data_IF_769748686275
#
_entry.id   IF_769748686275
#
_cell.length_a   1.000
_cell.length_b   1.000
_cell.length_c   1.000
_cell.angle_alpha   90.00
_cell.angle_beta   90.00
_cell.angle_gamma   90.00
#
_symmetry.space_group_name_H-M   'P 1'
#
loop_
_entity.id
_entity.type
_entity.pdbx_description
1 polymer ?
#
# COMPACT_ATOMS: atom_id res chain seq x y z
N UNK A 1 -22.16 -1.29 -5.09
CA UNK A 1 -20.57 -1.29 -4.93
C UNK A 1 -19.95 -1.86 -5.80
N UNK A 2 -18.96 -1.38 -6.15
CA UNK A 2 -17.83 -1.81 -7.46
C UNK A 2 -17.40 -2.83 -6.82
N UNK A 3 -16.52 -3.32 -8.22
CA UNK A 3 -15.74 -4.97 -7.54
C UNK A 3 -14.61 -4.71 -7.09
N UNK A 4 -14.01 -3.15 -7.04
CA UNK A 4 -12.82 -2.73 -6.17
C UNK A 4 -13.19 -2.60 -4.96
N UNK A 5 -14.64 -1.88 -4.85
CA UNK A 5 -14.67 -1.83 -2.82
C UNK A 5 -14.94 -3.42 -2.51
N UNK A 6 -15.40 -4.56 -3.44
CA UNK A 6 -15.77 -5.72 -2.52
C UNK A 6 -14.73 -6.28 -2.53
N UNK A 7 -13.28 -5.61 -3.25
CA UNK A 7 -11.85 -7.09 -2.82
C UNK A 7 -11.37 -6.46 -1.66
N UNK A 8 -11.38 -4.90 -1.64
CA UNK A 8 -11.20 -4.41 0.03
C UNK A 8 -11.55 -3.95 0.73
N UNK A 9 -13.21 -4.33 0.85
CA UNK A 9 -14.17 -4.59 2.04
C UNK A 9 -13.52 -5.92 2.63
N UNK A 10 -12.95 -6.67 2.24
CA UNK A 10 -12.32 -8.30 2.65
C UNK A 10 -11.46 -8.09 3.77
N UNK A 11 -10.96 -6.75 3.72
CA UNK A 11 -9.32 -6.20 4.72
C UNK A 11 -10.14 -5.64 5.76
N UNK A 12 -11.41 -5.41 5.76
CA UNK A 12 -11.69 -4.63 6.83
C UNK A 12 -11.62 -4.99 8.04
N UNK A 13 -11.51 -6.52 8.48
CA UNK A 13 -11.45 -6.79 9.87
C UNK A 13 -9.86 -7.13 10.33
N UNK A 14 -8.67 -6.97 9.41
CA UNK A 14 -7.75 -7.44 9.54
C UNK A 14 -6.59 -6.10 9.56
N UNK A 15 -6.21 -6.18 10.90
CA UNK A 15 -5.37 -4.95 10.76
C UNK A 15 -3.79 -4.61 9.80
N UNK A 16 -3.50 -3.40 9.73
CA UNK A 16 -2.08 -2.66 9.56
C UNK A 16 -1.02 -4.12 9.90
N UNK A 17 -1.01 -4.59 10.63
CA UNK A 17 0.33 -5.06 11.21
C UNK A 17 0.38 -6.62 10.54
N UNK A 18 -0.68 -7.32 10.63
CA UNK A 18 -1.03 -8.57 10.24
C UNK A 18 -0.99 -8.64 8.24
N UNK A 19 -1.39 -7.55 8.03
CA UNK A 19 -1.39 -7.11 6.24
C UNK A 19 -0.17 -6.60 6.01
N UNK A 20 0.75 -6.09 6.90
CA UNK A 20 2.38 -5.87 6.68
C UNK A 20 3.23 -7.29 6.84
N UNK A 21 3.10 -7.89 7.74
CA UNK A 21 3.27 -9.53 7.69
C UNK A 21 3.13 -10.47 6.51
N UNK A 22 1.99 -10.49 5.65
CA UNK A 22 1.55 -11.02 4.79
C UNK A 22 2.19 -10.12 3.89
N UNK A 23 2.09 -9.18 3.38
CA UNK A 23 3.51 -8.35 2.52
C UNK A 23 4.83 -8.66 2.47
N UNK A 24 5.22 -8.89 3.57
CA UNK A 24 6.57 -8.77 4.16
C UNK A 24 7.00 -10.08 3.70
N UNK A 25 6.41 -11.48 4.10
CA UNK A 25 6.24 -13.04 3.48
C UNK A 25 6.26 -13.23 1.92
N UNK A 26 5.31 -12.37 1.54
CA UNK A 26 5.37 -12.06 0.06
C UNK A 26 6.34 -11.24 -0.84
N UNK A 27 7.38 -10.86 -0.29
CA UNK A 27 8.28 -9.64 -0.28
C UNK A 27 7.71 -8.73 -1.31
N UNK A 28 6.62 -7.81 -0.93
CA UNK A 28 5.84 -6.79 -1.87
C UNK A 28 5.99 -5.82 -0.78
N UNK A 29 6.88 -4.78 -1.16
CA UNK A 29 7.17 -3.45 -0.55
C UNK A 29 5.51 -2.41 -0.46
N UNK A 30 4.90 -2.44 0.63
CA UNK A 30 3.65 -1.66 0.49
C UNK A 30 3.43 -1.19 2.12
N UNK A 31 4.52 -1.08 2.97
CA UNK A 31 4.59 -0.08 4.37
C UNK A 31 4.70 0.99 3.83
N UNK A 32 4.31 2.34 4.31
CA UNK A 32 4.53 3.89 3.66
C UNK A 32 4.96 3.97 5.27
N UNK A 33 5.92 5.39 4.97
CA UNK A 33 6.97 6.13 6.09
C UNK A 33 6.25 5.93 7.45
N UNK A 34 7.40 5.62 8.62
CA UNK A 34 7.05 5.62 9.48
C UNK A 34 6.28 7.33 10.18
N UNK A 35 6.97 7.93 9.07
CA UNK A 35 6.51 9.63 9.72
C UNK A 35 5.12 10.03 9.14
N UNK A 36 4.12 9.20 8.48
CA UNK A 36 2.78 9.12 8.13
C UNK A 36 1.92 8.51 9.35
N UNK A 37 1.45 9.26 10.60
CA UNK A 37 0.88 8.86 11.72
C UNK A 37 -0.98 9.63 11.39
N UNK A 38 -1.59 8.71 12.05
CA UNK A 38 -2.77 9.02 12.05
C UNK A 38 -3.40 10.13 13.10
N UNK A 39 -4.18 11.35 12.89
CA UNK A 39 -4.01 12.67 13.67
C UNK A 39 -4.54 12.20 15.21
N UNK A 40 -5.25 10.83 15.33
CA UNK A 40 -5.70 10.41 16.78
C UNK A 40 -5.51 9.12 16.66
N UNK A 41 -5.94 7.92 17.69
CA UNK A 41 -6.50 6.58 17.66
C UNK A 41 -8.19 6.81 16.94
N UNK A 42 -8.17 6.40 15.98
CA UNK A 42 -9.41 6.29 15.20
C UNK A 42 -10.05 4.72 15.67
N UNK A 43 -11.08 4.50 16.40
CA UNK A 43 -11.76 3.65 16.85
C UNK A 43 -11.75 1.67 15.53
N UNK A 44 -11.76 2.56 14.40
CA UNK A 44 -11.89 1.65 13.29
C UNK A 44 -10.53 1.81 12.35
N UNK A 45 -10.33 0.52 12.01
CA UNK A 45 -9.53 0.82 10.70
C UNK A 45 -10.09 1.46 9.53
N UNK A 46 -9.36 2.06 8.72
CA UNK A 46 -9.75 2.60 7.61
C UNK A 46 -9.01 1.30 5.77
N UNK A 47 -10.01 1.14 5.62
CA UNK A 47 -10.20 0.35 4.03
C UNK A 47 -10.73 0.78 2.88
N UNK A 48 -10.27 1.03 1.91
CA UNK A 48 -10.61 1.30 0.38
C UNK A 48 -9.60 1.11 -0.28
N UNK A 49 -10.22 1.52 -1.77
CA UNK A 49 -9.21 1.48 -2.90
C UNK A 49 -8.52 3.10 -3.19
N UNK A 50 -7.46 2.84 -3.32
CA UNK A 50 -6.39 4.62 -3.25
C UNK A 50 -6.89 4.79 -4.54
N UNK A 51 -7.04 6.50 -3.91
CA UNK A 51 -7.50 7.54 -4.84
C UNK A 51 -6.30 8.32 -4.80
N UNK A 52 -5.42 7.92 -5.99
CA UNK A 52 -3.96 8.93 -5.73
C UNK A 52 -4.32 10.24 -6.61
N UNK A 53 -3.13 11.32 -5.69
CA UNK A 53 -2.71 12.71 -6.42
C UNK A 53 -1.49 12.36 -5.76
N UNK A 54 -0.60 12.99 -7.13
CA UNK A 54 0.70 13.78 -7.36
C UNK A 54 0.50 15.26 -6.96
N UNK A 55 1.67 15.98 -6.57
CA UNK A 55 1.65 17.58 -5.94
C UNK A 55 3.09 17.90 -7.05
N UNK A 56 3.13 18.96 -7.28
CA UNK A 56 4.54 19.66 -7.59
C UNK A 56 4.44 20.95 -7.17
N UNK A 57 5.58 21.91 -6.84
CA UNK A 57 6.17 23.14 -7.38
C UNK A 57 5.09 23.95 -8.20
N UNK A 58 4.45 24.86 -7.44
CA UNK A 58 3.45 25.63 -8.12
C UNK A 58 3.70 26.42 -9.80
N UNK A 59 3.67 26.28 -10.72
CA UNK A 59 4.05 26.71 -11.95
C UNK A 59 3.69 28.39 -11.81
N UNK A 60 3.50 29.53 -13.07
CA UNK A 60 2.78 30.80 -12.76
C UNK A 60 2.27 31.18 -14.01
N UNK A 61 0.65 31.07 -14.56
CA UNK A 61 0.04 31.32 -13.01
C UNK A 61 -0.08 29.48 -11.93
N UNK A 62 -0.38 29.52 -11.16
CA UNK A 62 -0.79 28.23 -10.09
C UNK A 62 -1.65 27.64 -10.43
N UNK A 63 -1.75 26.39 -10.77
CA UNK A 63 -2.57 25.32 -10.87
C UNK A 63 -3.41 24.96 -9.79
N UNK A 64 -4.58 24.20 -9.35
CA UNK A 64 -5.64 23.89 -8.38
C UNK A 64 -4.53 22.98 -7.59
N UNK A 65 -4.96 23.29 -6.07
CA UNK A 65 -4.93 22.14 -5.16
C UNK A 65 -5.48 21.73 -4.52
N UNK A 66 -6.95 21.34 -5.01
CA UNK A 66 -8.05 20.70 -4.24
C UNK A 66 -8.83 20.53 -5.30
N UNK A 67 -9.08 20.32 -6.07
CA UNK A 67 -10.24 20.56 -6.76
C UNK A 67 -10.94 18.67 -7.76
N UNK A 68 -9.56 18.02 -7.68
CA UNK A 68 -9.55 16.54 -7.85
C UNK A 68 -10.87 15.94 -6.63
N UNK A 69 -10.89 16.67 -5.75
CA UNK A 69 -11.91 16.29 -4.70
C UNK A 69 -13.48 15.83 -4.99
N UNK A 70 -13.55 16.44 -6.26
CA UNK A 70 -15.01 16.29 -6.84
C UNK A 70 -15.14 14.57 -7.40
N UNK A 71 -13.72 14.15 -8.14
CA UNK A 71 -13.75 13.54 -8.52
C UNK A 71 -13.60 11.45 -7.92
N UNK A 72 -13.14 12.16 -6.36
CA UNK A 72 -12.96 10.79 -5.60
C UNK A 72 -14.51 10.28 -5.10
N UNK A 73 -14.77 9.09 -4.99
CA UNK A 73 -15.56 8.15 -4.91
C UNK A 73 -15.51 8.02 -3.59
N UNK A 74 -17.37 7.61 -2.65
CA UNK A 74 -17.06 7.27 -1.66
C UNK A 74 -16.90 6.24 -1.50
N UNK A 75 -16.21 5.62 -0.24
CA UNK A 75 -15.78 4.53 0.15
C UNK A 75 -13.85 4.53 -0.28
N UNK A 76 -13.28 5.13 -1.56
CA UNK A 76 -11.81 5.52 -1.55
C UNK A 76 -11.71 6.19 -0.55
N UNK A 77 -9.51 6.12 -0.59
CA UNK A 77 -9.12 6.82 0.48
C UNK A 77 -7.99 7.42 -0.29
N UNK A 78 -7.96 8.58 -0.14
CA UNK A 78 -7.38 9.59 -0.54
C UNK A 78 -6.03 9.26 -0.75
N UNK A 79 -5.07 9.30 -1.61
CA UNK A 79 -3.61 9.12 -1.46
C UNK A 79 -2.63 10.20 -2.15
N UNK A 80 -2.21 11.30 -1.27
CA UNK A 80 -1.69 12.47 -1.81
C UNK A 80 -0.08 12.03 -0.99
N UNK A 81 0.66 12.04 -2.52
CA UNK A 81 2.27 12.44 -2.68
C UNK A 81 2.86 14.03 -3.14
N UNK A 82 3.41 14.41 -1.68
CA UNK A 82 3.55 16.16 -1.66
C UNK A 82 4.64 16.25 -1.70
N UNK A 83 5.59 15.04 -2.07
CA UNK A 83 6.82 14.64 -2.11
C UNK A 83 7.88 14.89 -0.51
N UNK A 84 6.65 14.43 0.73
CA UNK A 84 7.35 14.77 2.35
C UNK A 84 6.90 15.63 2.41
N UNK A 85 6.73 16.86 1.58
CA UNK A 85 6.99 18.55 2.39
C UNK A 85 6.11 18.70 3.39
N UNK A 86 6.58 19.64 4.27
CA UNK A 86 6.17 19.71 5.43
C UNK A 86 5.93 21.34 5.40
N UNK A 87 6.29 22.33 4.61
CA UNK A 87 6.65 23.65 4.86
C UNK A 87 5.07 24.31 4.51
N UNK A 88 4.53 23.45 3.69
CA UNK A 88 2.95 24.14 3.12
C UNK A 88 2.08 22.56 3.46
N UNK A 89 0.72 22.91 3.05
CA UNK A 89 -0.46 22.14 3.62
C UNK A 89 -0.99 21.99 2.30
N UNK A 90 -1.80 20.30 1.94
CA UNK A 90 -2.54 19.72 0.81
C UNK A 90 -4.05 19.52 0.91
N UNK A 91 -4.35 19.85 2.59
CA UNK A 91 -5.34 19.11 2.99
C UNK A 91 -5.95 20.15 4.35
N UNK A 92 -7.06 20.34 4.46
CA UNK A 92 -7.57 21.09 5.32
C UNK A 92 -9.10 20.90 5.55
N UNK A 93 -9.76 21.90 6.07
CA UNK A 93 -10.95 21.91 6.57
C UNK A 93 -12.33 21.63 5.69
N UNK A 94 -12.43 22.41 4.45
CA UNK A 94 -13.41 22.44 3.16
C UNK A 94 -13.24 20.51 2.72
N UNK A 95 -12.01 20.81 2.82
CA UNK A 95 -11.70 19.24 2.24
C UNK A 95 -12.75 18.41 3.13
N UNK A 96 -11.85 18.10 3.99
CA UNK A 96 -12.37 17.57 5.42
C UNK A 96 -13.77 17.14 5.46
N UNK A 97 -14.90 18.49 5.07
CA UNK A 97 -16.13 18.33 5.36
C UNK A 97 -16.55 17.89 4.29
N UNK A 98 -16.15 18.52 2.98
CA UNK A 98 -16.82 17.75 1.71
C UNK A 98 -16.20 16.18 1.87
N UNK A 99 -15.19 15.85 2.05
CA UNK A 99 -15.20 14.34 2.05
C UNK A 99 -15.93 13.59 3.11
N UNK A 100 -16.24 14.06 4.31
CA UNK A 100 -17.19 13.36 5.50
C UNK A 100 -18.57 13.31 4.79
N UNK A 101 -19.33 14.62 4.19
CA UNK A 101 -20.22 14.17 3.36
C UNK A 101 -20.48 13.38 2.67
N UNK A 102 -19.46 13.39 1.37
CA UNK A 102 -19.23 12.34 0.34
C UNK A 102 -19.16 11.04 0.77
N UNK A 103 -18.58 10.50 1.76
CA UNK A 103 -18.58 9.20 2.61
C UNK A 103 -17.06 8.73 1.82
N UNK A 104 -16.49 9.38 1.59
CA UNK A 104 -14.75 9.36 1.44
C UNK A 104 -14.17 8.64 2.48
N UNK A 105 -13.27 7.69 2.37
CA UNK A 105 -12.96 6.47 3.34
C UNK A 105 -11.67 7.75 4.66
N UNK A 106 -11.16 7.99 3.82
CA UNK A 106 -9.78 8.56 4.69
C UNK A 106 -8.97 9.59 3.32
N UNK A 107 -8.18 10.00 4.27
CA UNK A 107 -7.06 10.60 3.58
C UNK A 107 -5.93 10.25 4.09
N UNK A 108 -4.77 9.85 3.16
CA UNK A 108 -3.54 9.55 3.87
C UNK A 108 -2.62 10.78 2.97
N UNK A 109 -1.48 11.56 3.66
CA UNK A 109 -0.47 12.67 2.88
C UNK A 109 0.84 12.30 3.36
N UNK A 110 1.21 11.84 2.43
CA UNK A 110 2.99 11.93 2.22
C UNK A 110 3.23 13.21 2.07
N UNK A 111 3.09 14.78 3.23
CA UNK A 111 3.40 16.16 3.67
C UNK A 111 2.50 16.33 4.69
N UNK A 112 2.23 17.14 4.83
CA UNK A 112 1.16 17.88 5.87
C UNK A 112 -0.24 18.71 5.56
N UNK A 113 -0.91 18.57 7.04
CA UNK A 113 -2.11 18.72 7.13
C UNK A 113 -2.45 19.82 7.52
N UNK A 114 -3.75 20.33 7.66
CA UNK A 114 -4.04 21.61 8.52
C UNK A 114 -5.58 21.44 9.02
N UNK A 115 -6.18 22.07 9.98
CA UNK A 115 -7.17 22.48 10.65
C UNK A 115 -7.37 21.03 11.15
N UNK A 116 -6.58 20.47 11.73
CA UNK A 116 -6.63 19.36 12.61
C UNK A 116 -7.98 18.81 13.64
N UNK A 117 -8.83 20.26 14.30
CA UNK A 117 -9.38 20.15 14.97
C UNK A 117 -10.53 20.17 14.39
N UNK A 118 -11.06 20.14 12.84
CA UNK A 118 -11.68 20.05 12.20
C UNK A 118 -12.23 18.77 11.92
N UNK A 119 -10.77 17.86 11.29
CA UNK A 119 -11.40 16.49 11.11
C UNK A 119 -11.25 15.80 12.40
N UNK A 120 -10.77 15.95 13.35
CA UNK A 120 -11.01 15.19 14.54
C UNK A 120 -12.47 15.66 15.23
N UNK A 121 -13.07 16.48 15.13
CA UNK A 121 -14.33 16.72 15.12
C UNK A 121 -15.70 16.35 14.48
N UNK A 122 -15.33 16.59 13.02
CA UNK A 122 -15.78 15.70 12.04
C UNK A 122 -15.71 13.87 11.99
N UNK A 123 -14.79 13.34 12.84
CA UNK A 123 -13.72 11.88 12.82
C UNK A 123 -13.87 11.52 11.38
N UNK A 124 -13.40 12.61 10.80
CA UNK A 124 -12.95 12.05 9.70
C UNK A 124 -11.14 11.01 9.45
N UNK A 125 -10.97 10.22 9.20
CA UNK A 125 -10.07 9.55 9.54
C UNK A 125 -8.75 10.36 8.37
N UNK A 126 -7.66 10.82 8.96
CA UNK A 126 -6.44 11.48 8.41
C UNK A 126 -5.35 11.14 9.19
N UNK A 127 -4.31 10.75 7.96
CA UNK A 127 -2.91 10.18 7.99
C UNK A 127 -1.73 10.80 7.38
N UNK A 128 -1.13 11.92 8.19
CA UNK A 128 0.02 12.48 7.62
C UNK A 128 1.34 12.91 7.76
N UNK A 129 2.44 13.28 7.60
CA UNK A 129 3.71 12.76 7.94
C UNK A 129 3.83 14.75 8.50
N UNK A 130 2.86 15.48 8.67
CA UNK A 130 2.72 16.45 9.70
C UNK A 130 1.94 17.65 9.54
N UNK A 131 1.76 18.21 10.53
CA UNK A 131 0.46 19.27 11.10
C UNK A 131 1.30 20.64 10.73
N UNK A 132 0.59 21.73 10.37
CA UNK A 132 1.04 22.77 9.72
C UNK A 132 -0.38 23.53 9.50
N UNK A 133 0.17 25.40 9.33
CA UNK A 133 -0.87 25.95 9.15
C UNK A 133 -0.97 26.57 7.20
N UNK A 134 0.41 26.37 7.43
CA UNK A 134 1.08 27.26 5.87
C UNK A 134 0.41 26.32 4.29
N UNK A 135 -1.08 27.47 3.64
CA UNK A 135 -1.31 27.15 2.46
C UNK A 135 -0.59 26.40 1.99
N UNK A 136 -0.99 25.51 0.33
CA UNK A 136 -0.28 25.28 -0.47
C UNK A 136 -0.50 25.47 -1.70
N UNK A 137 -1.31 26.95 -1.70
CA UNK A 137 -1.61 27.61 -2.42
C UNK A 137 -0.25 28.72 -2.87
N UNK A 138 -0.61 29.06 -4.20
CA UNK A 138 0.80 29.29 -4.72
C UNK A 138 2.26 28.54 -4.15
N UNK A 139 2.42 27.55 -3.82
CA UNK A 139 3.66 27.06 -3.91
C UNK A 139 3.49 25.60 -4.34
N UNK A 140 2.46 25.05 -4.30
CA UNK A 140 2.25 23.39 -4.84
C UNK A 140 1.25 23.81 -5.89
N UNK A 141 0.57 22.62 -6.78
CA UNK A 141 -0.48 22.32 -7.38
C UNK A 141 -0.65 20.44 -7.38
N UNK A 142 -1.60 20.23 -8.14
CA UNK A 142 -1.90 19.18 -9.04
C UNK A 142 -1.10 19.11 -9.95
N UNK A 143 -0.36 17.81 -9.97
CA UNK A 143 -0.07 17.41 -11.25
C UNK A 143 -0.66 16.03 -12.20
N UNK A 144 -1.05 15.53 -11.29
CA UNK A 144 -2.05 14.02 -11.80
C UNK A 144 -2.41 13.58 -10.78
N UNK A 145 -3.77 12.96 -10.97
CA UNK A 145 -4.33 12.57 -10.23
C UNK A 145 -4.95 11.11 -11.12
N UNK A 146 -4.96 9.88 -10.09
CA UNK A 146 -5.56 8.81 -11.09
C UNK A 146 -4.49 8.17 -11.43
N UNK A 147 -3.33 8.67 -11.26
CA UNK A 147 -1.56 7.90 -11.88
C UNK A 147 -1.19 7.47 -10.95
N UNK A 148 0.22 6.87 -11.03
CA UNK A 148 1.23 6.31 -10.21
C UNK A 148 1.97 7.69 -9.03
N UNK A 149 1.83 6.95 -7.92
CA UNK A 149 2.72 7.96 -6.67
C UNK A 149 3.46 6.69 -6.11
N UNK A 150 4.62 7.63 -5.37
CA UNK A 150 5.71 7.15 -5.06
C UNK A 150 5.90 7.81 -3.13
N UNK A 151 4.86 7.02 -2.58
CA UNK A 151 5.17 7.67 -0.72
C UNK A 151 6.67 6.40 -0.38
N UNK A 152 7.01 7.47 -0.17
CA UNK A 152 8.54 7.15 0.54
C UNK A 152 9.27 6.29 -0.12
N UNK A 153 9.28 5.85 -1.27
CA UNK A 153 9.63 4.62 -2.04
C UNK A 153 8.16 2.86 -2.02
N UNK A 154 7.53 3.46 -1.61
CA UNK A 154 6.80 2.68 -1.71
C UNK A 154 5.38 3.18 -2.94
N UNK A 155 5.32 1.94 -4.41
CA UNK A 155 4.54 2.34 -5.39
C UNK A 155 3.04 2.22 -5.12
N UNK A 156 2.51 3.46 -5.20
CA UNK A 156 1.19 3.43 -4.80
C UNK A 156 0.29 3.10 -6.36
N UNK A 157 -0.78 2.57 -6.59
CA UNK A 157 -0.98 2.50 -8.14
C UNK A 157 -2.59 3.18 -7.52
N UNK A 158 -3.77 3.89 -8.65
CA UNK A 158 -4.54 4.41 -8.48
C UNK A 158 -5.62 2.59 -7.97
N UNK A 159 -6.22 3.01 -7.19
CA UNK A 159 -7.26 1.56 -7.13
C UNK A 159 -6.39 0.14 -6.18
N UNK A 160 -5.32 0.10 -5.53
CA UNK A 160 -4.43 -0.30 -5.13
C UNK A 160 -5.13 -0.26 -3.63
N UNK A 161 -5.33 -1.17 -2.50
CA UNK A 161 -5.81 -1.27 -1.58
C UNK A 161 -4.90 -0.50 -0.31
N UNK A 162 -5.88 0.46 0.46
CA UNK A 162 -5.28 0.91 1.61
C UNK A 162 -5.95 0.33 2.63
N UNK A 163 -5.02 -0.38 3.87
CA UNK A 163 -5.50 -0.32 5.26
C UNK A 163 -4.43 0.64 5.81
N UNK A 164 -5.11 1.42 6.76
CA UNK A 164 -4.67 1.91 7.94
C UNK A 164 -5.33 2.15 9.07
N UNK A 165 -4.82 1.90 10.17
CA UNK A 165 -5.02 2.33 11.70
C UNK A 165 -3.84 2.77 12.54
N UNK A 166 -3.97 2.91 13.63
CA UNK A 166 -3.26 3.10 14.69
C UNK A 166 -1.55 2.85 14.25
N UNK A 167 -0.90 2.02 14.02
CA UNK A 167 -0.34 1.31 13.61
C UNK A 167 0.57 2.11 12.22
N UNK A 168 -0.10 2.51 11.08
CA UNK A 168 -0.02 3.40 10.14
C UNK A 168 -0.70 3.01 9.24
N UNK A 169 -0.01 2.72 7.69
CA UNK A 169 -0.74 3.12 6.68
C UNK A 169 0.13 1.58 5.58
N UNK A 170 -0.63 1.06 5.18
CA UNK A 170 -0.32 -0.28 4.20
C UNK A 170 -0.88 -0.11 2.99
N UNK A 171 -0.51 -0.40 1.88
CA UNK A 171 -0.70 -0.54 0.63
C UNK A 171 -0.19 -1.94 0.35
N UNK A 172 -1.72 -2.66 -0.50
CA UNK A 172 -1.79 -3.65 -0.93
C UNK A 172 -2.29 -3.75 -2.29
N UNK A 173 -0.79 -4.05 -3.17
CA UNK A 173 -1.31 -3.52 -5.03
C UNK A 173 -2.02 -4.55 -5.09
N UNK A 174 -3.26 -3.90 -5.84
CA UNK A 174 -4.81 -4.93 -6.69
C UNK A 174 -4.42 -5.91 -7.01
N UNK A 175 -3.43 -6.34 -7.42
CA UNK A 175 -3.27 -7.36 -8.97
C UNK A 175 -3.01 -8.77 -7.68
N UNK A 176 -2.46 -8.27 -6.54
CA UNK A 176 -1.96 -9.16 -5.63
C UNK A 176 -2.76 -9.07 -4.55
N UNK A 177 -3.66 -8.54 -4.59
CA UNK A 177 -4.95 -8.83 -3.32
C UNK A 177 -5.14 -10.00 -2.60
N UNK A 178 -5.37 -10.56 -3.32
CA UNK A 178 -6.19 -11.96 -2.75
C UNK A 178 -4.83 -12.62 -2.45
N UNK A 179 -3.80 -12.79 -3.02
CA UNK A 179 -2.58 -13.41 -2.14
C UNK A 179 -2.42 -13.22 -1.10
N UNK A 180 -2.34 -11.74 -1.27
CA UNK A 180 -2.07 -10.91 0.64
C UNK A 180 -2.86 -11.14 1.66
N UNK A 181 -4.33 -11.84 1.50
CA UNK A 181 -5.39 -11.63 2.10
C UNK A 181 -5.54 -13.26 2.37
N UNK A 182 -5.46 -14.00 1.52
CA UNK A 182 -4.54 -15.43 2.11
C UNK A 182 -3.87 -15.99 3.01
N UNK A 183 -2.94 -15.14 3.09
CA UNK A 183 -1.81 -15.31 3.90
C UNK A 183 -1.82 -14.31 5.11
N UNK A 184 -2.49 -13.20 5.00
CA UNK A 184 -3.09 -12.40 5.87
C UNK A 184 -4.39 -13.15 6.82
N UNK A 185 -4.61 -13.95 6.38
CA UNK A 185 -6.24 -14.52 7.10
C UNK A 185 -5.71 -15.93 7.70
N UNK A 186 -4.81 -16.59 6.88
CA UNK A 186 -3.52 -17.62 7.51
C UNK A 186 -2.70 -17.26 8.71
N UNK A 187 -2.06 -16.23 8.74
CA UNK A 187 -1.41 -15.47 10.34
C UNK A 187 -2.72 -15.20 11.29
N UNK A 188 -3.50 -14.24 11.26
CA UNK A 188 -4.69 -13.57 11.72
C UNK A 188 -5.45 -15.37 12.88
N UNK A 189 -5.64 -16.45 11.60
CA UNK A 189 -6.00 -17.27 12.06
C UNK A 189 -4.93 -17.94 13.36
N UNK A 190 -3.55 -18.18 12.97
CA UNK A 190 -2.83 -18.83 13.72
C UNK A 190 -2.14 -17.70 15.11
N UNK A 191 -2.44 -16.68 14.68
CA UNK A 191 -2.04 -15.56 15.92
C UNK A 191 -3.00 -15.58 17.12
N UNK A 192 -4.51 -15.87 17.09
CA UNK A 192 -6.04 -16.23 17.56
C UNK A 192 -5.89 -17.47 18.00
N UNK A 193 -5.79 -18.34 17.36
CA UNK A 193 -5.25 -19.32 17.95
C UNK A 193 -3.46 -19.48 18.94
N UNK A 194 -3.29 -18.87 18.84
CA UNK A 194 -2.18 -18.46 20.09
C UNK A 194 -2.61 -17.98 21.24
N UNK A 195 -3.54 -16.72 20.89
CA UNK A 195 -3.91 -15.73 22.26
C UNK A 195 -4.67 -16.69 22.91
N UNK A 196 -6.31 -17.51 22.03
CA UNK A 196 -6.80 -18.44 22.92
C UNK A 196 -6.42 -19.43 23.61
N UNK A 197 -4.57 -20.15 23.12
CA UNK A 197 -3.95 -21.23 24.33
C UNK A 197 -3.33 -20.57 25.32
N UNK A 198 -2.89 -18.87 25.17
CA UNK A 198 -2.47 -18.64 26.09
C UNK A 198 -3.62 -17.82 27.08
N UNK A 199 -4.91 -17.64 26.90
CA UNK A 199 -6.39 -17.56 27.93
C UNK A 199 -6.89 -18.40 28.35
N UNK A 200 -6.46 -19.88 28.02
CA UNK A 200 -6.80 -21.20 27.89
C UNK A 200 -5.83 -21.69 29.45
N UNK A 201 -4.67 -21.13 29.83
CA UNK A 201 -3.50 -21.42 30.68
C UNK A 201 -2.36 -22.06 30.28
N UNK A 202 -2.44 -22.07 29.20
CA UNK A 202 -0.63 -22.29 28.69
C UNK A 202 0.07 -21.60 29.12
N UNK A 203 1.22 -21.58 29.74
CA UNK A 203 2.08 -20.48 30.63
C UNK A 203 3.31 -19.99 29.56
N UNK A 204 3.49 -21.16 28.29
CA UNK A 204 4.72 -20.67 27.48
C UNK A 204 4.00 -20.17 26.19
N UNK A 205 4.37 -19.00 25.97
CA UNK A 205 4.39 -18.21 24.21
C UNK A 205 5.34 -19.31 23.34
N UNK A 206 6.51 -19.87 23.63
CA UNK A 206 7.34 -20.79 22.84
C UNK A 206 6.72 -21.93 22.64
N UNK A 207 6.06 -22.63 23.63
CA UNK A 207 5.53 -23.77 23.50
C UNK A 207 4.03 -23.35 22.47
N UNK A 208 3.38 -22.33 22.86
CA UNK A 208 2.02 -21.83 21.80
C UNK A 208 2.85 -21.82 20.61
N UNK A 209 3.57 -21.29 19.76
CA UNK A 209 4.09 -21.24 18.84
C UNK A 209 4.93 -22.21 18.03
N UNK A 210 5.42 -23.15 18.71
CA UNK A 210 6.10 -24.54 18.54
C UNK A 210 4.97 -25.20 18.03
N UNK A 211 3.74 -24.94 18.49
CA UNK A 211 2.44 -26.12 18.20
C UNK A 211 1.50 -26.07 16.67
N UNK A 212 2.33 -24.18 16.38
CA UNK A 212 1.79 -23.62 15.79
C UNK A 212 2.73 -23.44 13.86
N UNK A 213 4.11 -24.50 14.40
CA UNK A 213 4.66 -23.72 13.47
C UNK A 213 4.81 -22.27 13.10
N UNK A 214 4.46 -21.34 13.90
CA UNK A 214 4.72 -19.62 13.63
C UNK A 214 5.72 -18.83 13.51
N UNK A 215 7.16 -19.72 13.66
CA UNK A 215 7.99 -19.06 13.31
C UNK A 215 8.82 -19.43 12.06
N UNK A 216 7.86 -19.87 11.59
CA UNK A 216 8.26 -20.56 9.84
C UNK A 216 7.15 -19.48 8.91
N UNK A 217 5.80 -18.78 9.67
CA UNK A 217 4.62 -18.62 9.30
C UNK A 217 4.64 -16.97 8.68
N UNK A 218 5.47 -16.08 9.28
CA UNK A 218 6.01 -14.89 8.48
C UNK A 218 7.38 -14.91 7.73
N UNK A 219 7.71 -15.83 7.76
CA UNK A 219 9.04 -15.87 6.83
C UNK A 219 8.88 -16.14 5.24
N UNK A 220 9.48 -15.16 4.58
CA UNK A 220 9.27 -14.98 3.31
C UNK A 220 9.46 -17.17 2.64
N UNK A 221 9.17 -17.00 1.59
CA UNK A 221 9.32 -18.37 1.21
C UNK A 221 10.67 -18.09 0.49
N UNK A 222 11.37 -19.15 0.18
CA UNK A 222 12.43 -19.27 -0.28
C UNK A 222 12.21 -19.62 -1.81
N UNK A 223 12.85 -18.63 -2.64
CA UNK A 223 12.69 -18.78 -4.43
C UNK A 223 13.25 -20.21 -4.51
N UNK A 224 12.20 -20.97 -4.91
CA UNK A 224 13.12 -22.27 -5.97
C UNK A 224 13.31 -21.51 -7.14
N UNK A 225 14.58 -22.44 -7.34
CA UNK A 225 15.37 -21.21 -8.98
C UNK A 225 15.49 -22.90 -9.38
N UNK A 226 14.29 -22.92 -10.25
CA UNK A 226 13.95 -23.80 -11.51
C UNK A 226 15.44 -23.08 -12.34
N UNK A 227 16.30 -23.65 -12.33
CA UNK A 227 17.21 -23.52 -13.22
C UNK A 227 16.89 -24.49 -14.51
N UNK A 228 16.23 -23.67 -15.66
CA UNK A 228 16.15 -24.35 -16.91
C UNK A 228 17.59 -24.86 -17.23
N UNK A 229 17.83 -25.86 -17.17
CA UNK A 229 19.37 -26.96 -17.91
C UNK A 229 19.22 -26.65 -19.40
N UNK A 230 19.31 -25.45 -20.75
CA UNK A 230 19.35 -25.90 -21.87
C UNK A 230 20.37 -26.64 -22.56
N UNK A 231 20.45 -27.67 -22.76
CA UNK A 231 20.89 -28.87 -22.73
C UNK A 231 21.14 -28.69 -24.49
N UNK A 232 22.68 -27.17 -25.28
CA UNK A 232 23.06 -27.89 -26.69
C UNK A 232 23.41 -29.26 -26.97
N UNK A 233 22.88 -29.86 -28.03
CA UNK A 233 22.80 -30.41 -28.39
C UNK A 233 23.82 -30.07 -29.86
N UNK A 234 25.75 -30.26 -30.00
CA UNK A 234 26.24 -30.28 -30.90
C UNK A 234 25.76 -30.95 -32.06
N UNK A 235 25.63 -30.86 -33.51
CA UNK A 235 25.90 -31.87 -34.39
C UNK A 235 26.64 -31.68 -35.08
N UNK A 236 27.57 -32.32 -35.40
CA UNK A 236 29.18 -32.61 -35.73
C UNK A 236 28.58 -33.48 -37.25
N UNK A 237 28.51 -32.88 -38.49
CA UNK A 237 28.88 -32.66 -39.62
C UNK A 237 30.17 -33.39 -40.11
N UNK A 238 30.09 -34.39 -40.62
CA UNK A 238 31.42 -35.05 -41.28
C UNK A 238 31.46 -34.83 -42.96
N UNK A 239 32.55 -34.36 -43.53
CA UNK A 239 32.09 -34.29 -45.01
C UNK A 239 33.90 -34.51 -45.54
N UNK A 240 33.92 -35.79 -46.08
CA UNK A 240 35.45 -36.51 -46.43
C UNK A 240 34.59 -36.55 -48.02
N UNK A 241 34.96 -36.23 -48.85
CA UNK A 241 35.96 -36.28 -50.05
C UNK A 241 35.31 -37.04 -51.35
N UNK A 242 35.39 -36.29 -52.61
CA UNK A 242 36.27 -36.88 -53.52
C UNK A 242 35.74 -36.01 -54.92
N UNK A 243 37.15 -35.13 -55.54
CA UNK A 243 38.02 -35.54 -56.65
C UNK A 243 36.94 -35.66 -57.99
N UNK A 244 37.70 -34.96 -58.81
CA UNK A 244 38.31 -35.08 -60.22
C UNK A 244 38.63 -33.83 -61.01
N UNK A 245 39.51 -33.39 -61.30
CA UNK A 245 40.07 -33.64 -62.99
C UNK A 245 39.84 -32.68 -63.95
N UNK A 246 40.14 -31.91 -64.59
CA UNK A 246 41.45 -31.56 -65.20
C UNK A 246 41.80 -30.44 -66.23
N UNK A 247 42.65 -30.33 -66.34
CA UNK A 247 43.43 -28.94 -67.40
C UNK A 247 42.56 -28.40 -68.08
N UNK A 248 43.74 -26.99 -68.12
CA UNK A 248 44.48 -26.89 -69.17
C UNK A 248 44.94 -24.83 -68.89
#
# INVERSE_FOLDING_TARGET
MTEKQDLSAQFANIGSATVSDALDKLAIPGQLPDTIKPLTHYKTPTVGPAYTVRYVPASDPPGTTGDFIDDVAAGDVVVIDNDGRTDCTVWGDIMTQYAGLRGIAATVIHGACRDVDRALSDGYPVFSAGRYMRTGKDRVQVAETGGVVAVGGVRVDHGDIVVADGDGVVVVPRGRARDVLDVARAIEKSEQAIRDMIVDGLTSLAEARARLNYHSLQRRRERTTTATTATTTTTTTTSEEEKMEDRA
#
